data_IF_466176148125
#
_entry.id   IF_466176148125
#
_cell.length_a   1.000
_cell.length_b   1.000
_cell.length_c   1.000
_cell.angle_alpha   90.00
_cell.angle_beta   90.00
_cell.angle_gamma   90.00
#
_symmetry.space_group_name_H-M   'P 1'
#
loop_
_entity.id
_entity.type
_entity.pdbx_description
1 polymer ?
#
# COMPACT_ATOMS: atom_id res chain seq x y z
N UNK A 1 -5.93 -5.32 4.68
CA UNK A 1 -4.75 -4.66 4.64
C UNK A 1 -3.63 -5.17 4.81
N UNK A 2 -3.47 -6.59 4.83
CA UNK A 2 -2.49 -7.42 5.27
C UNK A 2 -1.35 -7.31 4.56
N UNK A 3 -1.46 -7.39 2.94
CA UNK A 3 -0.27 -7.76 2.03
C UNK A 3 0.83 -6.18 2.46
N UNK A 4 0.70 -4.83 2.60
CA UNK A 4 1.09 -3.67 2.97
C UNK A 4 1.58 -3.86 4.58
N UNK A 5 1.14 -4.04 5.49
CA UNK A 5 1.25 -4.19 6.86
C UNK A 5 2.44 -5.38 6.90
N UNK A 6 2.37 -6.79 6.50
CA UNK A 6 3.19 -7.64 6.15
C UNK A 6 4.39 -7.24 5.80
N UNK A 7 4.05 -6.88 4.38
CA UNK A 7 5.63 -6.08 3.41
C UNK A 7 6.55 -4.97 4.76
N UNK A 8 5.42 -4.39 5.79
CA UNK A 8 6.10 -3.50 6.20
C UNK A 8 6.97 -4.43 7.68
N UNK A 9 6.27 -5.17 7.95
CA UNK A 9 6.91 -6.79 9.08
C UNK A 9 8.18 -7.05 8.42
N UNK A 10 8.38 -7.19 7.37
CA UNK A 10 9.33 -7.56 6.55
C UNK A 10 11.01 -6.62 6.63
N UNK A 11 10.44 -5.31 6.05
CA UNK A 11 11.34 -4.50 6.51
C UNK A 11 12.32 -4.30 7.41
N UNK A 12 11.71 -4.58 8.64
CA UNK A 12 12.16 -4.50 10.00
C UNK A 12 12.96 -5.62 10.75
N UNK A 13 12.98 -6.65 10.25
CA UNK A 13 13.65 -8.11 10.35
C UNK A 13 15.31 -7.68 10.04
N UNK A 14 15.69 -6.77 9.22
CA UNK A 14 16.79 -7.03 8.20
C UNK A 14 17.98 -5.70 9.03
N UNK A 15 18.31 -5.87 10.42
CA UNK A 15 19.52 -4.38 10.02
C UNK A 15 20.40 -4.74 9.18
N UNK A 16 20.46 -3.50 8.09
CA UNK A 16 21.16 -3.36 7.10
C UNK A 16 20.99 -4.05 5.88
N UNK A 17 20.07 -2.69 5.27
CA UNK A 17 20.32 -3.25 3.38
C UNK A 17 20.21 -2.01 2.98
N UNK A 18 20.83 -1.49 1.98
CA UNK A 18 20.33 -0.56 1.09
C UNK A 18 19.02 0.46 0.98
N UNK A 19 18.89 1.32 0.98
CA UNK A 19 17.63 2.32 0.59
C UNK A 19 16.49 1.11 0.27
N UNK A 20 15.41 1.09 0.98
CA UNK A 20 14.78 0.07 1.21
C UNK A 20 13.61 -0.10 -0.20
N UNK A 21 13.76 0.95 -1.10
CA UNK A 21 12.95 1.26 -2.19
C UNK A 21 13.80 -0.04 -3.26
N UNK A 22 15.39 -0.54 -3.10
CA UNK A 22 16.08 -1.31 -4.70
C UNK A 22 15.74 -2.21 -3.68
N UNK A 23 15.18 -2.94 -2.78
CA UNK A 23 15.16 -4.74 -2.24
C UNK A 23 13.90 -5.50 -3.59
N UNK A 24 14.57 -6.38 -3.43
CA UNK A 24 13.84 -7.24 -4.58
C UNK A 24 12.68 -7.46 -4.21
N UNK A 25 11.55 -7.30 -5.05
CA UNK A 25 9.89 -8.63 -4.47
C UNK A 25 10.11 -9.33 -6.51
N UNK A 26 10.27 -10.30 -6.15
CA UNK A 26 10.26 -11.38 -7.38
C UNK A 26 11.38 -10.08 -8.24
N UNK A 27 10.73 -9.94 -9.72
CA UNK A 27 11.94 -9.52 -10.61
C UNK A 27 11.83 -8.22 -10.52
N UNK A 28 10.16 -7.55 -9.79
CA UNK A 28 10.71 -5.87 -9.79
C UNK A 28 11.32 -5.83 -8.04
N UNK A 29 11.77 -4.20 -8.47
CA UNK A 29 12.22 -3.65 -7.00
C UNK A 29 10.94 -3.31 -6.52
N UNK A 30 11.22 -3.11 -5.02
CA UNK A 30 10.00 -2.77 -3.98
C UNK A 30 9.32 -1.24 -4.60
N UNK A 31 10.19 -0.42 -5.12
CA UNK A 31 9.51 0.59 -5.74
C UNK A 31 8.59 0.57 -7.09
N UNK A 32 9.06 -0.35 -7.44
CA UNK A 32 8.26 -1.04 -8.74
C UNK A 32 6.98 -1.54 -8.43
N UNK A 33 7.14 -2.46 -7.52
CA UNK A 33 6.07 -3.06 -7.64
C UNK A 33 4.93 -2.41 -6.35
N UNK A 34 5.55 -1.10 -5.69
CA UNK A 34 4.37 -0.03 -4.73
C UNK A 34 3.77 0.88 -5.99
N UNK A 35 4.90 1.19 -6.25
CA UNK A 35 3.93 2.29 -7.37
C UNK A 35 3.24 1.63 -8.98
N UNK A 36 3.26 0.17 -9.34
CA UNK A 36 2.42 -0.32 -10.01
C UNK A 36 0.77 -0.31 -8.97
N UNK A 37 1.08 -1.14 -7.80
CA UNK A 37 0.26 -1.29 -6.98
C UNK A 37 -0.83 0.09 -6.77
N UNK A 38 -0.37 1.29 -6.88
CA UNK A 38 -0.47 2.21 -6.41
C UNK A 38 -1.64 3.18 -7.76
N UNK A 39 -0.96 2.67 -8.81
CA UNK A 39 -1.99 2.90 -9.88
C UNK A 39 -3.29 2.47 -9.64
N UNK A 40 -2.99 0.89 -9.64
CA UNK A 40 -4.75 0.21 -9.37
C UNK A 40 -5.42 0.86 -8.67
N UNK A 41 -4.89 1.32 -7.28
CA UNK A 41 -5.49 2.13 -6.38
C UNK A 41 -6.09 3.93 -6.72
N UNK A 42 -5.13 4.29 -7.39
CA UNK A 42 -5.90 5.48 -8.12
C UNK A 42 -6.76 5.29 -9.04
N UNK A 43 -6.89 4.18 -9.97
CA UNK A 43 -8.02 3.98 -11.00
C UNK A 43 -9.20 3.59 -10.02
N UNK A 44 -9.19 2.66 -9.04
CA UNK A 44 -10.38 2.35 -7.98
C UNK A 44 -10.56 3.69 -7.61
N UNK A 45 -10.08 4.79 -6.75
CA UNK A 45 -10.73 6.21 -6.65
C UNK A 45 -11.03 6.89 -7.73
N UNK A 46 -10.41 7.18 -8.11
CA UNK A 46 -11.40 7.49 -9.69
C UNK A 46 -12.32 7.49 -10.47
N UNK A 47 -12.60 6.05 -10.24
CA UNK A 47 -13.82 5.35 -10.49
C UNK A 47 -14.80 5.85 -10.33
N UNK A 48 -14.68 6.27 -9.15
CA UNK A 48 -16.40 7.01 -8.01
C UNK A 48 -16.25 8.01 -8.62
N UNK A 49 -15.00 9.25 -8.71
CA UNK A 49 -14.83 10.75 -9.09
C UNK A 49 -15.56 11.26 -10.48
N UNK A 50 -15.59 9.42 -11.06
CA UNK A 50 -15.80 9.79 -12.93
C UNK A 50 -17.39 9.60 -12.74
N UNK A 51 -18.22 8.27 -11.91
CA UNK A 51 -19.36 8.07 -11.55
C UNK A 51 -19.60 7.66 -9.99
N UNK A 52 -19.84 9.13 -9.65
CA UNK A 52 -20.51 8.74 -8.38
C UNK A 52 -21.28 7.51 -7.85
N UNK A 53 -22.02 6.87 -8.96
CA UNK A 53 -22.94 6.09 -8.62
C UNK A 53 -22.18 4.34 -9.33
N UNK A 54 -20.77 4.55 -9.08
CA UNK A 54 -20.08 3.21 -9.61
C UNK A 54 -20.35 1.84 -8.50
N UNK A 55 -20.73 1.11 -8.96
CA UNK A 55 -21.24 -0.19 -8.23
C UNK A 55 -19.60 -0.32 -7.51
N UNK A 56 -19.59 -0.23 -5.97
CA UNK A 56 -18.57 -0.42 -5.33
C UNK A 56 -17.91 -1.81 -5.37
N UNK A 57 -18.85 -2.95 -5.62
CA UNK A 57 -18.29 -4.25 -5.30
C UNK A 57 -17.75 -4.62 -6.96
N UNK A 58 -18.02 -3.96 -8.16
CA UNK A 58 -17.67 -4.12 -9.44
C UNK A 58 -16.30 -3.30 -9.51
N UNK A 59 -16.14 -2.32 -8.32
CA UNK A 59 -14.86 -1.61 -8.83
C UNK A 59 -13.79 -1.92 -7.73
N UNK A 60 -13.93 -2.92 -6.56
CA UNK A 60 -13.84 -3.60 -6.05
C UNK A 60 -12.72 -4.36 -6.79
N UNK A 61 -13.60 -5.31 -7.55
CA UNK A 61 -13.17 -6.85 -8.27
C UNK A 61 -12.04 -6.18 -9.46
N UNK A 62 -12.38 -4.93 -10.11
CA UNK A 62 -11.31 -4.48 -11.00
C UNK A 62 -9.67 -4.41 -10.47
N UNK A 63 -10.03 -3.96 -8.89
CA UNK A 63 -8.91 -3.10 -8.43
C UNK A 63 -8.15 -4.76 -8.06
N UNK A 64 -8.54 -5.67 -7.53
CA UNK A 64 -7.85 -6.63 -6.89
C UNK A 64 -7.52 -7.26 -8.51
N UNK A 65 -8.23 -7.54 -9.63
CA UNK A 65 -7.61 -7.46 -10.79
C UNK A 65 -6.35 -7.28 -11.19
N UNK A 66 -6.26 -5.38 -11.17
CA UNK A 66 -5.27 -5.21 -11.75
C UNK A 66 -4.29 -5.44 -10.27
N UNK A 67 -4.64 -5.74 -9.45
CA UNK A 67 -3.78 -6.54 -8.23
C UNK A 67 -2.88 -7.44 -8.54
N UNK A 68 -3.94 -8.48 -9.16
CA UNK A 68 -3.19 -10.01 -9.27
C UNK A 68 -2.39 -9.48 -10.58
N UNK A 69 -2.83 -8.36 -11.68
CA UNK A 69 -1.85 -8.43 -12.58
C UNK A 69 -0.49 -7.72 -13.07
N UNK A 70 -0.09 -6.78 -11.03
CA UNK A 70 0.72 -6.21 -11.04
C UNK A 70 1.95 -7.63 -10.41
N UNK A 71 0.73 -8.72 -9.46
CA UNK A 71 1.68 -9.47 -8.52
C UNK A 71 2.07 -10.79 -9.76
N UNK A 72 1.14 -10.83 -10.73
CA UNK A 72 1.74 -11.84 -12.12
C UNK A 72 2.93 -11.51 -13.13
N UNK A 73 3.32 -9.79 -13.22
CA UNK A 73 4.41 -9.45 -13.42
C UNK A 73 5.77 -9.50 -12.58
N UNK A 74 5.60 -9.22 -11.45
CA UNK A 74 6.69 -9.34 -10.14
C UNK A 74 6.98 -10.43 -9.83
N UNK A 75 5.89 -11.80 -9.75
CA UNK A 75 6.19 -12.40 -8.82
C UNK A 75 6.05 -13.97 -9.58
N UNK A 76 5.90 -14.02 -10.54
CA UNK A 76 5.35 -15.05 -11.87
C UNK A 76 6.35 -16.41 -11.75
N UNK A 77 8.02 -15.79 -11.02
CA UNK A 77 8.74 -16.77 -11.03
C UNK A 77 8.54 -17.92 -9.85
N UNK A 78 7.80 -16.63 -8.81
CA UNK A 78 8.19 -17.33 -7.20
C UNK A 78 6.65 -17.70 -6.94
N UNK A 79 5.13 -17.57 -7.43
CA UNK A 79 3.57 -17.47 -7.13
C UNK A 79 3.38 -17.75 -8.32
N UNK A 80 2.14 -19.06 -8.21
CA UNK A 80 1.43 -19.51 -9.41
C UNK A 80 0.24 -18.38 -9.33
N UNK A 81 -0.50 -18.47 -10.39
CA UNK A 81 -1.78 -17.07 -10.25
C UNK A 81 -2.55 -17.71 -9.41
N UNK A 82 -3.00 -19.00 -8.74
CA UNK A 82 -3.90 -19.53 -8.04
C UNK A 82 -3.58 -18.79 -6.23
N UNK A 83 -2.31 -18.74 -6.19
CA UNK A 83 -2.07 -18.18 -5.18
C UNK A 83 -1.78 -16.41 -5.34
N UNK A 84 -1.12 -15.98 -5.95
CA UNK A 84 -1.46 -14.77 -6.34
C UNK A 84 -2.99 -14.22 -6.20
N UNK A 85 -4.19 -14.91 -6.54
CA UNK A 85 -5.45 -14.60 -6.35
C UNK A 85 -5.36 -14.56 -4.76
N UNK A 86 -5.30 -15.86 -4.43
CA UNK A 86 -5.29 -16.05 -3.04
C UNK A 86 -4.90 -14.93 -1.96
N UNK A 87 -3.72 -14.17 -2.30
CA UNK A 87 -3.03 -13.52 -1.30
C UNK A 87 -4.08 -11.94 -1.81
N UNK A 88 -4.09 -11.55 -2.60
CA UNK A 88 -4.95 -10.30 -3.35
C UNK A 88 -5.96 -10.26 -2.36
N UNK A 89 -7.10 -11.73 -2.65
CA UNK A 89 -8.80 -11.37 -2.15
C UNK A 89 -8.28 -11.82 -0.59
N UNK A 90 -7.29 -12.00 -0.35
CA UNK A 90 -7.71 -11.99 1.48
C UNK A 90 -6.94 -10.79 1.79
N UNK A 91 -5.97 -9.91 1.50
CA UNK A 91 -5.93 -8.54 1.79
C UNK A 91 -6.58 -7.02 1.33
N UNK A 92 -7.34 -7.47 0.11
CA UNK A 92 -8.31 -6.83 -0.05
C UNK A 92 -9.59 -7.12 0.25
N UNK A 93 -10.16 -6.51 1.44
CA UNK A 93 -11.21 -6.78 2.01
C UNK A 93 -12.56 -5.57 1.27
N UNK A 94 -13.63 -5.99 0.92
CA UNK A 94 -14.94 -4.92 0.03
C UNK A 94 -15.42 -4.39 1.31
N UNK A 95 -15.47 -4.65 2.34
CA UNK A 95 -16.26 -4.51 3.42
C UNK A 95 -15.27 -2.93 3.83
N UNK A 96 -13.57 -3.09 3.56
CA UNK A 96 -13.08 -2.03 4.27
C UNK A 96 -12.84 -0.65 3.20
N UNK A 97 -13.41 -1.01 1.55
CA UNK A 97 -13.20 -0.21 0.85
C UNK A 97 -14.10 0.32 0.50
N UNK A 98 -15.25 -0.31 0.89
CA UNK A 98 -16.75 0.20 0.97
C UNK A 98 -17.60 0.62 1.72
N UNK A 99 -17.95 -0.51 2.92
CA UNK A 99 -18.35 0.34 3.96
C UNK A 99 -18.09 0.55 5.54
N UNK A 100 -16.87 0.49 5.21
CA UNK A 100 -15.91 0.65 6.70
C UNK A 100 -14.72 1.82 6.55
N UNK A 101 -14.93 2.70 5.93
CA UNK A 101 -13.99 3.85 5.28
C UNK A 101 -12.51 3.54 5.19
N UNK A 102 -12.37 4.44 4.22
CA UNK A 102 -11.07 3.70 3.40
C UNK A 102 -9.56 3.93 4.83
N UNK A 103 -9.36 2.18 4.67
CA UNK A 103 -8.55 2.53 6.03
C UNK A 103 -7.02 2.05 5.29
N UNK A 104 -6.70 1.62 4.30
CA UNK A 104 -5.93 1.29 3.71
C UNK A 104 -4.23 1.72 3.73
N UNK A 105 -4.15 2.54 4.23
CA UNK A 105 -2.86 3.57 4.55
C UNK A 105 -2.64 3.38 6.28
N UNK A 106 -3.31 3.17 7.55
CA UNK A 106 -3.19 3.31 8.86
C UNK A 106 -2.31 2.43 9.31
N UNK A 107 -1.16 2.95 9.98
CA UNK A 107 0.04 1.77 10.58
C UNK A 107 -0.35 1.49 12.12
N UNK A 108 -1.29 0.10 12.04
CA UNK A 108 -1.60 -0.25 13.06
C UNK A 108 -0.66 -1.00 14.24
N UNK A 109 -0.53 -0.59 15.32
CA UNK A 109 0.57 -1.36 15.86
C UNK A 109 -0.39 -2.52 16.46
N UNK A 110 0.48 -3.66 16.58
CA UNK A 110 0.13 -5.26 16.83
C UNK A 110 -0.39 -4.83 18.78
N UNK A 111 -1.37 -5.66 19.28
CA UNK A 111 -1.57 -5.37 20.62
C UNK A 111 0.14 -6.00 21.30
N UNK A 112 0.38 -5.15 22.44
CA UNK A 112 1.78 -5.37 23.62
C UNK A 112 2.61 -4.62 22.49
N UNK A 113 2.40 -4.03 21.45
CA UNK A 113 3.51 -3.35 21.08
C UNK A 113 3.89 -2.08 21.83
N UNK A 114 5.43 -2.08 22.91
CA UNK A 114 5.60 -0.82 23.07
C UNK A 114 6.60 0.22 22.24
N UNK A 115 6.46 0.01 20.99
CA UNK A 115 7.06 1.15 19.95
C UNK A 115 5.92 2.36 19.84
N UNK A 116 4.78 2.24 20.48
CA UNK A 116 4.19 3.95 20.00
C UNK A 116 3.19 3.55 21.71
N UNK A 117 2.56 4.90 22.09
CA UNK A 117 1.42 4.83 23.16
C UNK A 117 0.50 3.91 23.30
N UNK A 118 -0.05 3.86 24.28
CA UNK A 118 -1.40 3.31 24.20
C UNK A 118 -2.41 3.72 23.70
N UNK A 119 -2.62 5.25 23.72
CA UNK A 119 -3.59 5.86 23.30
C UNK A 119 -3.67 5.90 21.64
N UNK A 120 -2.78 5.24 21.17
CA UNK A 120 -2.09 5.48 19.99
C UNK A 120 -3.01 4.96 18.60
N UNK A 121 -3.41 3.72 18.68
CA UNK A 121 -4.47 3.19 17.93
C UNK A 121 -5.63 3.36 17.52
N UNK A 122 -5.92 4.25 19.25
CA UNK A 122 -7.56 5.31 19.23
C UNK A 122 -7.31 6.42 18.24
N UNK A 123 -6.19 6.92 18.44
CA UNK A 123 -5.77 8.29 17.88
C UNK A 123 -5.19 8.71 16.77
N UNK A 124 -4.97 7.46 15.87
CA UNK A 124 -5.52 6.86 14.38
C UNK A 124 -6.65 6.65 14.25
N UNK A 125 -7.74 6.32 14.77
CA UNK A 125 -9.14 6.33 14.22
C UNK A 125 -9.39 7.85 14.59
N UNK A 126 -9.17 8.64 15.67
CA UNK A 126 -9.50 10.08 15.57
C UNK A 126 -9.09 10.95 14.33
N UNK A 127 -7.30 10.80 14.00
CA UNK A 127 -7.43 11.38 12.86
C UNK A 127 -8.19 11.07 11.39
N UNK A 128 -8.86 9.50 11.59
CA UNK A 128 -9.46 9.25 10.08
C UNK A 128 -10.41 9.54 10.14
N UNK A 129 -11.51 9.72 11.12
CA UNK A 129 -12.94 9.06 11.45
C UNK A 129 -13.65 10.46 10.61
N UNK A 130 -13.13 11.51 10.35
CA UNK A 130 -13.90 12.65 9.50
C UNK A 130 -13.97 12.22 8.24
N UNK A 131 -12.71 12.39 7.75
CA UNK A 131 -12.03 11.46 6.28
C UNK A 131 -13.10 10.45 5.86
N UNK A 132 -13.02 8.93 6.91
CA UNK A 132 -14.42 7.99 6.58
C UNK A 132 -16.14 8.71 6.65
N UNK A 133 -16.19 9.42 7.44
CA UNK A 133 -17.09 9.53 6.70
C UNK A 133 -17.75 10.68 6.27
N UNK A 134 -16.96 11.33 5.51
CA UNK A 134 -17.12 12.03 4.22
C UNK A 134 -17.28 10.61 3.11
N UNK A 135 -16.09 9.79 2.93
CA UNK A 135 -15.75 8.84 2.22
C UNK A 135 -17.07 7.96 1.90
N UNK A 136 -17.60 7.52 3.05
CA UNK A 136 -18.57 6.78 3.21
C UNK A 136 -19.96 7.39 2.66
N UNK A 137 -20.15 8.39 3.28
CA UNK A 137 -21.44 9.47 2.60
C UNK A 137 -21.50 9.50 1.11
N UNK A 138 -20.29 10.01 0.41
CA UNK A 138 -19.92 10.57 -1.12
C UNK A 138 -18.62 9.99 -1.17
N UNK A 139 -18.07 8.81 -1.96
CA UNK A 139 -16.29 8.79 -2.29
C UNK A 139 -16.50 9.55 -3.92
N UNK A 140 -17.23 10.30 -4.06
CA UNK A 140 -16.66 11.32 -5.75
C UNK A 140 -16.41 12.75 -5.05
N UNK A 141 -16.95 13.18 -3.58
CA UNK A 141 -16.97 14.74 -2.87
C UNK A 141 -15.33 15.17 -3.01
N UNK A 142 -15.66 16.30 -3.52
CA UNK A 142 -14.13 16.77 -3.85
C UNK A 142 -13.45 17.70 -2.87
N UNK A 143 -13.94 17.36 -1.28
CA UNK A 143 -13.55 17.58 0.19
C UNK A 143 -12.88 16.38 0.29
N UNK A 144 -12.77 15.43 -0.15
CA UNK A 144 -11.78 13.79 0.03
C UNK A 144 -10.57 14.48 -0.54
N UNK A 145 -10.22 15.50 -1.08
CA UNK A 145 -8.64 15.57 -1.60
C UNK A 145 -7.89 16.18 -0.53
N UNK A 146 -8.41 17.39 0.42
CA UNK A 146 -8.19 18.05 1.26
C UNK A 146 -8.11 16.88 3.06
N UNK A 147 -9.75 16.31 2.99
CA UNK A 147 -9.75 15.77 3.82
C UNK A 147 -8.43 14.80 3.99
N UNK A 148 -8.45 13.70 3.09
CA UNK A 148 -7.05 13.31 2.96
C UNK A 148 -5.68 13.58 3.68
N UNK A 149 -5.30 14.89 2.69
CA UNK A 149 -4.28 15.02 2.79
C UNK A 149 -3.84 15.24 4.74
N UNK A 150 -5.07 16.16 5.29
CA UNK A 150 -4.98 16.46 6.49
C UNK A 150 -4.75 15.23 7.06
N UNK A 151 -5.92 14.31 6.57
CA UNK A 151 -5.91 13.08 7.76
C UNK A 151 -4.33 12.47 7.71
N UNK A 152 -3.29 12.36 6.67
CA UNK A 152 -1.93 11.92 6.59
C UNK A 152 -1.05 12.88 7.27
N UNK A 153 -1.18 14.15 7.09
CA UNK A 153 -0.52 15.04 8.56
C UNK A 153 -1.12 14.68 9.75
N UNK A 154 -2.07 14.60 9.99
CA UNK A 154 -2.77 13.54 11.50
C UNK A 154 -1.69 12.77 11.85
N UNK A 155 -1.75 11.83 11.00
CA UNK A 155 -0.94 9.98 11.26
C UNK A 155 0.79 10.34 11.00
N UNK A 156 0.93 11.25 10.19
CA UNK A 156 2.67 11.86 10.44
C UNK A 156 2.57 12.39 11.64
N UNK A 157 2.23 13.15 12.42
CA UNK A 157 2.29 13.93 13.27
C UNK A 157 2.30 13.48 14.99
N UNK A 158 1.31 12.79 14.66
CA UNK A 158 1.27 11.05 15.87
C UNK A 158 1.92 10.40 16.09
N UNK A 159 2.74 9.61 14.46
CA UNK A 159 3.57 8.45 14.51
C UNK A 159 5.18 9.38 15.19
N UNK A 160 5.17 10.72 14.78
CA UNK A 160 6.32 11.60 15.19
C UNK A 160 6.20 11.57 16.67
N UNK A 161 5.13 12.32 17.36
CA UNK A 161 5.30 12.33 18.60
C UNK A 161 5.14 10.82 19.81
N UNK A 162 4.42 10.10 18.80
CA UNK A 162 4.09 8.51 19.92
C UNK A 162 4.59 7.66 19.71
N UNK A 163 5.48 7.57 18.68
CA UNK A 163 5.81 6.36 18.14
C UNK A 163 7.58 6.28 18.47
N UNK A 164 8.28 5.63 18.67
CA UNK A 164 9.64 4.86 18.81
C UNK A 164 10.05 4.19 17.54
N UNK A 165 9.80 4.74 16.37
CA UNK A 165 10.11 4.15 14.77
C UNK A 165 11.49 4.77 14.66
N UNK A 166 12.34 3.94 13.98
CA UNK A 166 14.14 4.37 13.12
C UNK A 166 13.49 5.02 12.20
N UNK A 167 14.50 5.94 12.02
CA UNK A 167 14.59 7.05 11.01
C UNK A 167 14.47 6.32 9.24
N UNK A 168 14.86 4.90 9.77
CA UNK A 168 14.45 3.95 8.34
C UNK A 168 13.13 4.16 8.49
N UNK A 169 12.26 3.36 9.41
CA UNK A 169 11.02 3.29 9.25
C UNK A 169 10.36 4.32 8.96
N UNK A 170 10.47 5.56 9.40
CA UNK A 170 10.27 6.70 9.50
C UNK A 170 10.10 7.27 7.77
N UNK A 171 10.89 7.25 7.21
CA UNK A 171 11.27 7.07 5.76
C UNK A 171 10.56 6.35 4.93
N UNK A 172 10.78 4.81 5.16
CA UNK A 172 9.52 4.20 5.02
C UNK A 172 7.94 4.34 5.16
N UNK A 173 7.70 4.85 5.64
CA UNK A 173 6.18 5.31 5.97
C UNK A 173 6.18 6.65 4.87
N UNK A 174 6.92 7.52 4.67
CA UNK A 174 7.13 8.69 4.03
C UNK A 174 6.80 8.43 2.82
N UNK A 175 7.54 7.47 2.34
CA UNK A 175 7.95 6.38 1.04
C UNK A 175 6.08 6.10 0.55
N UNK A 176 5.47 5.28 1.40
CA UNK A 176 4.58 4.78 1.33
C UNK A 176 2.87 5.17 2.04
N UNK A 177 3.19 5.70 2.69
CA UNK A 177 1.90 6.46 3.25
C UNK A 177 1.88 8.05 3.34
N UNK A 178 2.62 8.67 3.52
CA UNK A 178 2.55 10.14 3.71
C UNK A 178 3.62 11.08 2.95
N UNK A 179 3.57 10.83 1.62
CA UNK A 179 4.15 11.05 0.41
C UNK A 179 3.43 12.15 -0.04
N UNK A 180 3.47 12.68 -1.05
CA UNK A 180 2.57 13.93 -1.12
C UNK A 180 1.26 13.60 -2.49
N UNK A 181 1.57 11.76 -2.62
CA UNK A 181 0.85 11.64 -3.15
C UNK A 181 -1.01 11.24 -2.49
N UNK A 182 -2.01 11.92 -3.66
CA UNK A 182 -3.19 11.66 -3.41
C UNK A 182 -4.45 11.27 -4.64
N UNK A 183 -4.53 10.17 -4.06
CA UNK A 183 -5.66 9.82 -5.54
C UNK A 183 -6.98 10.75 -5.52
N UNK A 184 -7.52 10.90 -4.52
CA UNK A 184 -8.68 11.76 -4.24
C UNK A 184 -8.83 13.27 -4.75
N UNK A 185 -7.30 13.67 -5.34
CA UNK A 185 -6.73 15.15 -5.65
C UNK A 185 -6.29 14.91 -7.08
N UNK A 186 -7.14 16.19 -7.53
CA UNK A 186 -7.63 16.35 -9.60
C UNK A 186 -6.04 15.77 -10.32
N UNK A 187 -5.05 16.16 -9.51
CA UNK A 187 -3.34 15.65 -10.48
C UNK A 187 -2.58 14.52 -9.66
N UNK A 188 -3.78 13.76 -8.46
CA UNK A 188 -3.18 13.12 -7.35
C UNK A 188 -2.02 13.31 -6.51
N UNK A 189 -2.09 14.55 -5.92
CA UNK A 189 -0.95 15.24 -5.11
C UNK A 189 -2.06 15.75 -4.04
N UNK A 190 -1.51 16.19 -2.77
CA UNK A 190 -1.73 16.87 -2.37
C UNK A 190 -1.94 18.44 -2.25
N UNK A 191 -3.08 18.96 -1.83
CA UNK A 191 -3.10 20.61 -2.03
C UNK A 191 -2.03 21.26 -1.73
N UNK A 192 -0.98 22.21 -2.67
CA UNK A 192 -0.14 22.68 -1.97
C UNK A 192 1.67 21.47 -2.06
N UNK A 193 1.46 20.49 -2.89
CA UNK A 193 2.54 20.01 -3.03
C UNK A 193 3.57 20.56 -4.12
N UNK A 194 4.72 21.35 -3.57
CA UNK A 194 5.93 21.48 -4.88
C UNK A 194 6.80 20.34 -5.27
N UNK A 195 6.82 19.24 -4.62
CA UNK A 195 7.53 17.99 -4.79
C UNK A 195 6.97 17.04 -5.80
N UNK A 196 7.95 16.61 -6.71
CA UNK A 196 7.22 15.06 -7.20
C UNK A 196 7.02 13.78 -6.14
N UNK A 197 5.99 13.66 -7.06
CA UNK A 197 5.75 12.27 -6.58
C UNK A 197 6.77 10.52 -6.40
N UNK A 198 6.82 10.40 -5.46
CA UNK A 198 7.92 8.78 -5.43
C UNK A 198 7.71 7.80 -6.20
N UNK A 199 6.94 8.02 -6.80
CA UNK A 199 6.04 7.45 -8.40
C UNK A 199 6.51 7.91 -9.91
N UNK A 200 6.68 9.26 -9.46
CA UNK A 200 6.68 9.95 -10.82
C UNK A 200 7.88 9.39 -11.91
N UNK A 201 8.83 8.74 -11.46
CA UNK A 201 9.69 8.11 -12.48
C UNK A 201 9.57 6.82 -13.24
N UNK A 202 8.59 6.04 -12.19
CA UNK A 202 8.12 4.58 -12.85
C UNK A 202 7.37 4.34 -14.05
N UNK A 203 8.34 4.15 -15.11
CA UNK A 203 8.02 4.01 -16.42
C UNK A 203 6.51 3.01 -16.39
N UNK A 204 5.45 3.89 -17.31
CA UNK A 204 4.46 2.71 -17.65
C UNK A 204 5.09 1.96 -18.91
N UNK A 205 5.49 0.83 -18.41
CA UNK A 205 5.63 -0.23 -19.20
C UNK A 205 4.43 -0.81 -19.44
N UNK A 206 3.56 -0.47 -20.33
CA UNK A 206 2.62 -0.81 -21.04
C UNK A 206 2.72 -2.50 -20.95
N UNK A 207 1.33 -3.27 -20.55
CA UNK A 207 1.72 -4.98 -20.72
C UNK A 207 1.90 -4.99 -22.28
N UNK A 208 2.81 -5.27 -22.54
CA UNK A 208 3.26 -5.48 -24.09
C UNK A 208 4.11 -6.51 -24.16
N UNK A 209 4.13 -7.59 -25.02
CA UNK A 209 4.55 -8.95 -24.80
C UNK A 209 6.15 -8.84 -25.06
N UNK A 210 6.64 -9.37 -24.56
CA UNK A 210 7.85 -10.39 -24.98
C UNK A 210 9.53 -9.80 -25.19
N UNK A 211 10.37 -10.57 -24.32
CA UNK A 211 11.55 -10.76 -24.77
C UNK A 211 13.15 -9.83 -23.91
N UNK A 212 13.38 -10.56 -23.17
CA UNK A 212 15.04 -10.06 -22.95
C UNK A 212 15.46 -9.21 -22.00
N UNK A 213 15.33 -9.74 -20.71
CA UNK A 213 16.67 -9.02 -19.74
C UNK A 213 16.53 -10.16 -18.43
N UNK A 214 17.11 -11.34 -19.04
CA UNK A 214 17.65 -12.75 -17.95
C UNK A 214 19.19 -11.98 -17.90
N UNK A 215 19.46 -11.74 -16.41
CA UNK A 215 20.52 -11.85 -16.00
C UNK A 215 20.08 -12.58 -14.39
N UNK A 216 20.28 -13.36 -14.31
CA UNK A 216 20.08 -14.60 -13.26
C UNK A 216 21.29 -13.68 -11.99
N UNK A 217 20.55 -13.23 -10.85
CA UNK A 217 21.23 -13.62 -10.07
C UNK A 217 20.25 -14.59 -9.08
N UNK A 218 20.90 -15.59 -8.41
CA UNK A 218 20.97 -16.79 -7.92
C UNK A 218 20.19 -16.02 -6.08
N UNK A 219 18.89 -16.70 -5.49
CA UNK A 219 18.19 -16.14 -5.11
C UNK A 219 19.55 -16.51 -3.44
N UNK A 220 19.57 -15.82 -2.83
CA UNK A 220 20.31 -15.96 -1.61
C UNK A 220 19.51 -16.71 -0.65
N UNK A 221 19.71 -17.52 -0.35
CA UNK A 221 19.30 -18.67 0.94
C UNK A 221 18.60 -18.14 1.82
N UNK A 222 18.90 -16.21 2.05
CA UNK A 222 18.06 -15.73 2.86
C UNK A 222 16.80 -15.36 2.26
N UNK A 223 16.92 -14.90 0.80
CA UNK A 223 15.70 -14.79 0.06
C UNK A 223 15.01 -16.12 0.00
N UNK A 224 15.34 -17.14 0.48
CA UNK A 224 14.36 -18.32 0.25
C UNK A 224 13.73 -18.59 1.63
N UNK A 225 14.47 -17.81 2.83
CA UNK A 225 13.84 -18.32 3.89
C UNK A 225 13.02 -16.90 3.92
N UNK A 226 12.74 -15.71 3.72
CA UNK A 226 12.41 -14.76 3.75
C UNK A 226 10.90 -15.14 2.63
N UNK A 227 10.78 -16.08 1.80
CA UNK A 227 9.68 -15.92 1.19
C UNK A 227 9.02 -17.33 2.04
N UNK A 228 9.64 -18.08 2.53
CA UNK A 228 9.22 -19.09 3.62
C UNK A 228 8.55 -18.73 4.50
N UNK A 229 9.04 -17.68 5.53
CA UNK A 229 8.16 -17.01 6.50
C UNK A 229 7.40 -16.62 5.89
N UNK A 230 7.05 -15.50 4.65
CA UNK A 230 5.79 -14.92 4.35
C UNK A 230 5.02 -15.63 3.55
N UNK A 231 5.12 -16.55 3.38
CA UNK A 231 4.23 -17.96 2.79
C UNK A 231 3.53 -18.48 3.80
N UNK A 232 4.22 -19.27 5.27
CA UNK A 232 3.74 -19.02 6.76
C UNK A 232 3.12 -18.20 6.94
N UNK A 233 3.28 -16.95 6.83
CA UNK A 233 2.03 -15.82 7.92
C UNK A 233 0.68 -15.88 7.00
N UNK A 234 0.73 -16.21 5.67
CA UNK A 234 -0.51 -16.34 4.82
C UNK A 234 -0.94 -17.67 4.96
N UNK A 235 -0.50 -18.80 4.78
CA UNK A 235 -1.11 -20.04 4.72
C UNK A 235 -1.90 -20.30 6.20
N UNK A 236 -0.94 -20.22 6.95
CA UNK A 236 -1.33 -20.76 8.45
C UNK A 236 -2.00 -19.16 9.47
N UNK A 237 -3.05 -19.10 9.02
CA UNK A 237 -3.68 -18.58 10.18
C UNK A 237 -4.71 -18.90 10.16
N UNK A 238 -4.50 -19.86 11.18
CA UNK A 238 -5.49 -20.65 12.36
C UNK A 238 -6.39 -19.29 13.14
#
# INVERSE_FOLDING_TARGET
MICFSILFAFVFLVGNVATSTDVKVGSCTFKEDFCRNRKCKTSFFKAFQKDPNADCSAEVSKFKNCMVDVMKFCMKDLLSESQIKVIVNTSVKKDQLCDGGYNAESPTTPPGSTICSESYNNDVQNCMRSFHQKYIKDRSDPALCSGYAETKKCLRDLIDSDCNYTAETKKMLDFTSYGVYNPFCADNRDPGATKNDQCYSVVDDGVVDDDNAAAGTKPSVFQTLMFTIFLFLFLFKA
#
